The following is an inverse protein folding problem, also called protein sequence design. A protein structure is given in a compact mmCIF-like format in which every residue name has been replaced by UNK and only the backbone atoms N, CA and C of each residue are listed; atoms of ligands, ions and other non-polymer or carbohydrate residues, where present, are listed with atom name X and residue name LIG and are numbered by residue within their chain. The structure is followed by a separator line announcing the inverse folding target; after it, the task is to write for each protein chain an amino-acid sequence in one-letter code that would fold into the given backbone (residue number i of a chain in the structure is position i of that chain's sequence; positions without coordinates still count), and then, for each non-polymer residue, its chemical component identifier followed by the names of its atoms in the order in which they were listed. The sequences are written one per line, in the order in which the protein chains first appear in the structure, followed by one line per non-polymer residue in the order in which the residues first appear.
data_IF_998212202242
#
_entry.id   IF_998212202242
#
_cell.length_a   1.000
_cell.length_b   1.000
_cell.length_c   1.000
_cell.angle_alpha   90.00
_cell.angle_beta   90.00
_cell.angle_gamma   90.00
#
_symmetry.space_group_name_H-M   'P 1'
#
loop_
_entity.id
_entity.type
_entity.pdbx_description
1 polymer ?
#
# COMPACT_ATOMS: atom_id res chain seq x y z
N UNK A 1 -5.69 -17.36 -2.46
CA UNK A 1 -5.03 -16.39 -4.35
C UNK A 1 -4.45 -16.54 -4.82
N UNK A 2 -3.66 -17.07 -5.93
CA UNK A 2 -2.58 -16.96 -6.59
C UNK A 2 -1.18 -16.31 -5.37
N UNK A 3 -1.27 -14.94 -5.49
CA UNK A 3 -0.83 -13.71 -4.53
C UNK A 3 -0.73 -14.41 -3.32
N UNK A 4 -1.57 -14.88 -2.21
CA UNK A 4 -1.33 -15.82 -1.46
C UNK A 4 -0.29 -16.50 -1.31
N UNK A 5 0.14 -17.03 -2.57
CA UNK A 5 1.61 -18.04 -2.69
C UNK A 5 2.83 -17.49 -2.58
N UNK A 6 2.65 -16.12 -3.25
CA UNK A 6 3.83 -15.90 -3.71
C UNK A 6 4.08 -14.34 -2.84
N UNK A 7 3.53 -13.95 -2.20
CA UNK A 7 3.86 -12.97 -1.18
C UNK A 7 5.03 -12.86 -0.55
N UNK A 8 5.44 -13.50 -0.61
CA UNK A 8 7.38 -13.37 0.13
C UNK A 8 7.94 -13.38 -1.22
N UNK A 9 8.12 -14.02 -2.53
CA UNK A 9 8.76 -13.80 -3.40
C UNK A 9 8.30 -12.60 -3.87
N UNK A 10 7.37 -12.02 -3.87
CA UNK A 10 6.74 -10.61 -4.31
C UNK A 10 7.92 -9.38 -3.73
N UNK A 11 7.89 -9.53 -2.24
CA UNK A 11 8.45 -8.33 -1.59
C UNK A 11 9.77 -8.50 -2.07
N UNK A 12 10.73 -9.64 -2.46
CA UNK A 12 12.12 -9.38 -3.08
C UNK A 12 12.03 -8.76 -4.76
N UNK A 13 11.02 -9.23 -5.35
CA UNK A 13 11.06 -8.30 -6.81
C UNK A 13 10.40 -6.43 -6.58
N UNK A 14 9.73 -6.40 -5.12
CA UNK A 14 9.86 -5.54 -5.02
C UNK A 14 11.00 -4.05 -4.44
N UNK A 15 11.94 -5.31 -3.86
CA UNK A 15 13.13 -4.71 -3.58
C UNK A 15 13.98 -4.75 -4.51
N UNK A 16 14.26 -5.21 -5.98
CA UNK A 16 14.81 -5.18 -6.95
C UNK A 16 14.65 -3.67 -7.90
N UNK A 17 13.18 -3.55 -7.72
CA UNK A 17 12.57 -2.38 -8.88
C UNK A 17 11.95 -1.33 -7.58
N UNK A 18 12.90 -1.12 -5.91
CA UNK A 18 12.32 -0.07 -5.39
C UNK A 18 12.47 0.90 -6.21
N UNK A 19 13.98 1.75 -6.54
CA UNK A 19 14.00 2.75 -7.14
C UNK A 19 12.73 2.99 -8.50
N UNK A 20 12.20 2.14 -8.97
CA UNK A 20 11.28 2.78 -9.80
C UNK A 20 10.53 2.88 -9.14
N UNK A 21 9.36 1.74 -8.30
CA UNK A 21 8.72 2.05 -7.43
C UNK A 21 8.63 3.13 -6.78
N UNK A 22 9.32 3.95 -5.76
CA UNK A 22 9.57 4.97 -5.24
C UNK A 22 9.42 6.18 -5.92
N UNK A 23 10.25 6.11 -7.21
CA UNK A 23 9.96 7.33 -8.19
C UNK A 23 8.55 7.52 -8.68
N UNK A 24 7.83 6.55 -9.75
CA UNK A 24 6.67 6.26 -9.42
C UNK A 24 5.65 6.65 -8.28
N UNK A 25 5.83 5.93 -7.06
CA UNK A 25 5.17 6.80 -6.38
C UNK A 25 5.87 8.02 -5.74
N UNK A 26 6.61 8.74 -6.39
CA UNK A 26 6.60 10.37 -5.76
C UNK A 26 6.25 11.16 -6.55
N UNK A 27 5.72 10.55 -7.96
CA UNK A 27 5.34 11.39 -8.73
C UNK A 27 3.66 11.26 -8.48
N UNK A 28 2.98 10.29 -8.26
CA UNK A 28 1.89 10.27 -8.20
C UNK A 28 1.61 11.10 -6.43
N UNK A 29 2.46 11.01 -5.47
CA UNK A 29 2.18 12.13 -4.08
C UNK A 29 2.49 13.58 -4.50
N UNK A 30 3.03 13.75 -5.73
CA UNK A 30 2.91 15.14 -6.40
C UNK A 30 1.11 15.62 -6.43
N UNK A 31 0.43 14.86 -6.74
CA UNK A 31 -1.11 15.76 -7.24
C UNK A 31 -1.56 15.09 -4.98
N UNK A 32 -1.21 14.94 -4.24
CA UNK A 32 -1.73 14.83 -3.51
C UNK A 32 -1.52 15.56 -2.03
N UNK A 33 -2.57 16.00 -1.74
CA UNK A 33 -2.77 17.17 -0.49
C UNK A 33 -3.21 16.20 1.16
N UNK A 34 -2.98 17.18 1.97
CA UNK A 34 -3.12 16.73 3.28
C UNK A 34 -4.64 16.61 3.61
N UNK A 35 -5.16 17.32 2.61
CA UNK A 35 -6.63 17.42 2.54
C UNK A 35 -7.25 16.11 2.14
N UNK A 36 -6.71 15.12 1.39
CA UNK A 36 -7.59 14.43 0.43
C UNK A 36 -7.33 13.13 1.19
N UNK A 37 -8.53 12.25 0.91
CA UNK A 37 -9.17 10.95 0.93
C UNK A 37 -8.31 9.90 0.11
N UNK A 38 -7.27 9.33 0.21
CA UNK A 38 -7.10 8.36 -0.84
C UNK A 38 -7.22 7.19 -0.85
N UNK A 39 -7.87 6.17 -1.70
CA UNK A 39 -7.98 5.02 -2.24
C UNK A 39 -6.74 4.57 -3.16
N UNK A 40 -5.78 3.42 -2.55
CA UNK A 40 -5.16 2.65 -3.29
C UNK A 40 -5.53 1.70 -3.39
N UNK A 41 -5.82 1.32 -4.24
CA UNK A 41 -6.52 -0.54 -5.19
C UNK A 41 -5.13 -1.11 -5.32
N UNK A 42 -5.12 -2.29 -5.37
CA UNK A 42 -4.05 -3.00 -5.39
C UNK A 42 -2.67 -2.83 -4.35
N UNK A 43 -2.61 -2.39 -3.64
CA UNK A 43 -1.28 -2.12 -2.69
C UNK A 43 -0.55 -3.19 -2.57
N UNK A 44 -0.81 -4.36 -2.48
CA UNK A 44 0.33 -5.31 -2.13
C UNK A 44 0.73 -4.92 -0.48
N UNK A 45 2.01 -5.04 -0.61
CA UNK A 45 2.29 -4.98 0.75
C UNK A 45 2.94 -3.88 1.59
N UNK A 46 2.13 -2.66 0.70
CA UNK A 46 2.28 -0.95 1.20
C UNK A 46 3.40 0.02 0.74
N UNK A 47 4.36 -0.55 -0.82
CA UNK A 47 5.21 0.14 -1.08
C UNK A 47 4.86 2.15 -1.37
N UNK A 48 3.92 2.29 -2.07
CA UNK A 48 3.29 3.42 -2.31
C UNK A 48 2.37 3.66 -1.59
N UNK A 49 1.80 3.00 -0.62
CA UNK A 49 1.54 3.54 0.94
C UNK A 49 1.87 4.00 1.68
N UNK A 50 3.50 3.55 1.88
CA UNK A 50 4.06 4.32 2.38
C UNK A 50 5.09 5.88 2.61
N UNK A 51 4.77 6.31 1.19
CA UNK A 51 5.07 7.54 0.28
C UNK A 51 4.61 8.73 0.61
N UNK A 52 2.60 8.11 0.15
CA UNK A 52 1.54 8.61 0.06
C UNK A 52 0.98 8.94 1.33
N UNK A 53 1.26 8.21 2.35
CA UNK A 53 0.30 8.15 3.53
C UNK A 53 1.22 9.50 4.34
N UNK A 54 2.24 10.02 4.35
CA UNK A 54 2.82 10.99 5.11
C UNK A 54 2.00 12.56 4.35
N UNK A 55 1.55 12.21 3.09
CA UNK A 55 0.78 13.42 2.62
C UNK A 55 -0.67 13.40 2.54
N UNK A 56 -1.23 12.87 2.79
CA UNK A 56 -2.54 12.48 3.00
C UNK A 56 -3.18 12.83 3.85
N UNK A 57 -4.27 13.26 3.83
CA UNK A 57 -4.88 12.89 5.13
C UNK A 57 -5.79 11.64 5.81
N UNK A 58 -6.28 11.01 5.22
CA UNK A 58 -6.70 9.46 5.15
C UNK A 58 -6.19 8.57 4.35
N UNK A 59 -5.80 7.64 4.54
CA UNK A 59 -5.44 6.08 3.54
C UNK A 59 -6.17 5.10 3.77
N UNK A 60 -6.88 4.71 2.71
CA UNK A 60 -7.59 3.56 2.73
C UNK A 60 -6.91 2.24 1.38
N UNK A 61 -6.35 1.33 1.83
CA UNK A 61 -5.26 0.92 1.26
C UNK A 61 -5.93 -0.84 1.24
N UNK A 62 -6.07 -1.42 -0.19
CA UNK A 62 -6.86 -2.02 -0.52
C UNK A 62 -6.19 -3.35 -1.78
N UNK A 63 -6.51 -4.62 -1.22
CA UNK A 63 -5.86 -5.97 -1.76
C UNK A 63 -6.10 -6.89 -1.49
N UNK A 64 -6.85 -7.75 -2.53
CA UNK A 64 -7.98 -8.92 -2.56
C UNK A 64 -6.87 -10.35 -1.82
N UNK A 65 -5.65 -10.05 -1.71
CA UNK A 65 -4.66 -11.30 -1.28
C UNK A 65 -4.87 -10.64 0.37
N UNK A 66 -5.25 -11.33 1.36
CA UNK A 66 -5.31 -11.56 2.40
C UNK A 66 -3.96 -11.53 3.34
N UNK A 67 -2.79 -12.28 2.76
CA UNK A 67 -1.69 -12.20 3.29
C UNK A 67 -0.88 -10.98 2.77
N UNK A 68 -1.04 -10.67 1.46
CA UNK A 68 -0.87 -9.39 1.18
C UNK A 68 -1.29 -8.10 2.32
N UNK A 69 -2.35 -8.00 2.58
CA UNK A 69 -2.95 -6.69 3.63
C UNK A 69 -2.20 -7.04 4.80
N UNK A 70 -2.28 -8.30 5.47
CA UNK A 70 -1.44 -8.63 6.41
C UNK A 70 -0.03 -8.21 6.57
N UNK A 71 0.60 -8.26 5.37
CA UNK A 71 1.94 -7.54 5.67
C UNK A 71 1.82 -6.21 5.44
N UNK A 72 1.34 -5.85 4.73
CA UNK A 72 0.89 -4.43 4.77
C UNK A 72 0.31 -4.02 6.35
N UNK A 73 -0.50 -4.73 6.89
CA UNK A 73 -0.43 -3.86 8.28
C UNK A 73 0.82 -3.99 8.92
N UNK A 74 1.63 -5.31 8.90
CA UNK A 74 2.87 -5.09 9.83
C UNK A 74 3.70 -3.91 9.55
N UNK A 75 3.80 -4.04 7.58
CA UNK A 75 4.88 -2.76 7.75
C UNK A 75 4.32 -1.21 7.59
N UNK A 76 3.06 -1.04 7.74
CA UNK A 76 2.83 -0.43 7.87
C UNK A 76 1.75 1.07 9.55
N UNK A 77 2.17 -0.12 10.35
CA UNK A 77 1.28 0.10 11.48
C UNK A 77 2.04 1.51 12.18
N UNK A 78 2.97 1.95 11.62
CA UNK A 78 3.21 3.57 11.95
C UNK A 78 2.92 4.32 11.33
N UNK A 79 1.89 4.40 10.60
CA UNK A 79 0.65 4.82 9.26
C UNK A 79 -0.50 4.99 10.55
N UNK A 80 -0.60 5.74 11.60
CA UNK A 80 -2.29 5.45 12.33
C UNK A 80 -3.35 5.96 10.92
N UNK A 81 -3.43 6.76 9.64
CA UNK A 81 -4.33 7.31 9.10
C UNK A 81 -4.20 6.15 7.77
N UNK A 82 -3.67 5.34 7.96
CA UNK A 82 -3.89 3.99 6.80
C UNK A 82 -4.43 3.51 7.60
N UNK A 83 -5.31 2.62 6.41
CA UNK A 83 -6.51 1.56 7.08
C UNK A 83 -5.90 0.22 5.54
N UNK A 84 -4.86 -0.76 6.31
CA UNK A 84 -4.75 -1.84 5.00
C UNK A 84 -6.20 -2.72 5.13
N UNK A 85 -6.94 -3.08 4.30
CA UNK A 85 -8.14 -3.98 4.74
C UNK A 85 -8.16 -4.74 2.96
N UNK A 86 -8.54 -5.95 3.23
CA UNK A 86 -9.34 -6.77 1.75
C UNK A 86 -11.07 -5.91 1.73
N UNK A 87 -10.67 -6.18 0.08
CA UNK A 87 -12.13 -5.66 -0.47
C UNK A 87 -13.40 -6.01 0.00
N UNK A 88 -13.72 -7.10 0.87
CA UNK A 88 -14.52 -7.79 1.50
C UNK A 88 -14.73 -7.31 2.86
N UNK A 89 -13.99 -6.68 3.30
CA UNK A 89 -14.23 -5.74 4.71
C UNK A 89 -14.63 -4.89 4.99
N UNK A 90 -15.44 -4.27 4.29
CA UNK A 90 -16.16 -3.27 4.27
C UNK A 90 -17.55 -2.90 5.19
N UNK A 91 -17.69 -3.89 5.92
CA UNK A 91 -18.84 -4.25 6.55
C UNK A 91 -19.08 -3.38 7.93
#
# INVERSE_FOLDING_TARGET
MFWDNVAGIYDLYQIINRKANDHAASICAEYITNEDNVLECACGTGIMTRIIAPKCKTQTATDFSEKMIHKAQGKLKKYKKVEPKEPCAWH
#
